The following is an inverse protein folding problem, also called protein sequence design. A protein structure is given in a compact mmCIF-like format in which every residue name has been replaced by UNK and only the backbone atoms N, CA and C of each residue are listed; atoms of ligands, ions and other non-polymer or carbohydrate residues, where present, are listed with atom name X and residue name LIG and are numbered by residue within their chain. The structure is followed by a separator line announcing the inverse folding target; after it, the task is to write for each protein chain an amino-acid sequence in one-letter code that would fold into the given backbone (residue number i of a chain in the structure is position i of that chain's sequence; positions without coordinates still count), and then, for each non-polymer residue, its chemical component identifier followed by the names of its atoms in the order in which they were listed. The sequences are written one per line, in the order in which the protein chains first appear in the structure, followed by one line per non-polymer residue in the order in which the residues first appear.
data_IF_870904873772
#
_entry.id   IF_870904873772
#
_cell.length_a   1.000
_cell.length_b   1.000
_cell.length_c   1.000
_cell.angle_alpha   90.00
_cell.angle_beta   90.00
_cell.angle_gamma   90.00
#
_symmetry.space_group_name_H-M   'P 1'
#
loop_
_entity.id
_entity.type
_entity.pdbx_description
1 polymer ?
#
# COMPACT_ATOMS: atom_id res chain seq x y z
N UNK A 1 -22.76 -46.79 -10.41
CA UNK A 1 -23.61 -45.43 -10.71
C UNK A 1 -23.59 -44.79 -9.43
N UNK A 2 -23.09 -45.22 -8.10
CA UNK A 2 -23.05 -44.28 -6.85
C UNK A 2 -21.81 -43.55 -6.80
N UNK A 3 -20.74 -44.07 -7.34
CA UNK A 3 -19.46 -43.65 -7.53
C UNK A 3 -19.58 -42.26 -8.25
N UNK A 4 -20.53 -42.23 -9.48
CA UNK A 4 -20.44 -41.60 -10.86
C UNK A 4 -21.16 -39.87 -10.09
N UNK A 5 -22.49 -40.80 -9.42
CA UNK A 5 -23.13 -39.42 -8.56
C UNK A 5 -21.99 -39.03 -7.62
N UNK A 6 -21.03 -39.34 -6.79
CA UNK A 6 -20.11 -38.48 -5.80
C UNK A 6 -19.39 -37.60 -6.32
N UNK A 7 -19.14 -38.20 -7.64
CA UNK A 7 -18.19 -37.46 -8.65
C UNK A 7 -18.78 -35.94 -9.02
N UNK A 8 -19.88 -35.84 -8.88
CA UNK A 8 -20.96 -35.01 -10.08
C UNK A 8 -21.49 -34.36 -8.50
N UNK A 9 -21.80 -34.35 -7.54
CA UNK A 9 -21.62 -33.42 -6.19
C UNK A 9 -20.99 -32.84 -6.27
N UNK A 10 -19.34 -33.61 -6.35
CA UNK A 10 -17.79 -32.99 -5.58
C UNK A 10 -17.61 -31.80 -7.06
N UNK A 11 -17.57 -31.95 -8.25
CA UNK A 11 -17.56 -30.99 -8.73
C UNK A 11 -18.33 -29.80 -9.10
N UNK A 12 -19.60 -29.76 -8.47
CA UNK A 12 -20.68 -28.84 -8.30
C UNK A 12 -20.18 -27.75 -7.29
N UNK A 13 -19.83 -27.99 -6.06
CA UNK A 13 -19.02 -27.20 -4.96
C UNK A 13 -17.90 -26.44 -5.38
N UNK A 14 -17.67 -26.84 -6.46
CA UNK A 14 -16.29 -25.87 -6.97
C UNK A 14 -16.88 -24.29 -7.70
N UNK A 15 -17.81 -24.59 -7.75
CA UNK A 15 -18.35 -23.78 -9.33
C UNK A 15 -18.77 -22.42 -8.11
N UNK A 16 -18.51 -22.46 -7.17
CA UNK A 16 -19.20 -21.15 -6.24
C UNK A 16 -18.03 -20.32 -6.50
N UNK A 17 -19.06 -19.11 -6.94
CA UNK A 17 -18.60 -17.90 -7.17
C UNK A 17 -18.34 -17.00 -5.57
N UNK A 18 -16.58 -17.39 -5.70
CA UNK A 18 -16.19 -16.55 -4.14
C UNK A 18 -16.70 -15.13 -4.76
N UNK A 19 -17.36 -14.58 -3.83
CA UNK A 19 -17.96 -13.25 -3.69
C UNK A 19 -17.20 -12.68 -2.80
N UNK A 20 -15.68 -12.10 -3.31
CA UNK A 20 -14.91 -11.34 -2.70
C UNK A 20 -15.29 -9.72 -2.30
N UNK A 21 -15.31 -9.39 -1.55
CA UNK A 21 -15.39 -7.75 -1.03
C UNK A 21 -14.22 -6.99 -2.05
N UNK A 22 -14.37 -6.21 -2.99
CA UNK A 22 -13.85 -5.37 -3.66
C UNK A 22 -12.79 -4.42 -2.73
N UNK A 23 -11.59 -4.31 -2.89
CA UNK A 23 -10.60 -3.16 -2.18
C UNK A 23 -11.68 -1.66 -1.97
N UNK A 24 -11.76 -1.26 -1.02
CA UNK A 24 -12.32 0.13 -1.09
C UNK A 24 -12.08 0.96 -2.23
N UNK A 25 -12.62 1.19 -3.20
CA UNK A 25 -12.42 1.48 -4.72
C UNK A 25 -12.38 3.08 -4.63
N UNK A 26 -13.22 3.74 -3.45
CA UNK A 26 -13.65 4.71 -3.00
C UNK A 26 -12.51 5.92 -2.81
N UNK A 27 -12.82 7.31 -3.07
CA UNK A 27 -11.87 8.09 -2.52
C UNK A 27 -11.96 8.60 -1.30
N UNK A 28 -11.27 8.62 -0.50
CA UNK A 28 -11.12 8.77 1.44
C UNK A 28 -10.83 10.79 1.41
N UNK A 29 -11.49 11.71 1.86
CA UNK A 29 -10.90 12.59 2.41
C UNK A 29 -9.61 12.59 3.52
N UNK A 30 -9.03 13.40 3.31
CA UNK A 30 -7.81 12.95 4.37
C UNK A 30 -7.54 14.58 4.81
N UNK A 31 -7.52 14.89 6.20
CA UNK A 31 -7.72 16.16 6.71
C UNK A 31 -6.43 16.44 7.03
N UNK A 32 -5.56 17.45 6.74
CA UNK A 32 -3.80 18.12 7.07
C UNK A 32 -4.03 19.07 8.26
N UNK A 33 -2.53 19.46 8.74
CA UNK A 33 -2.77 19.47 10.08
C UNK A 33 -2.98 20.98 9.79
N UNK A 34 -2.86 21.55 8.98
CA UNK A 34 -3.46 22.93 8.84
C UNK A 34 -5.33 23.48 8.43
N UNK A 35 -5.72 22.00 8.66
CA UNK A 35 -7.35 22.14 8.61
C UNK A 35 -8.03 21.64 7.01
N UNK A 36 -6.60 21.76 6.39
CA UNK A 36 -7.03 21.60 4.83
C UNK A 36 -7.36 20.23 4.31
N UNK A 37 -7.91 19.60 3.39
CA UNK A 37 -8.53 18.37 2.84
C UNK A 37 -7.91 18.29 1.34
N UNK A 38 -7.46 16.65 1.23
CA UNK A 38 -7.14 16.38 -0.03
C UNK A 38 -7.85 14.98 -0.13
N UNK A 39 -7.97 14.57 -1.79
CA UNK A 39 -8.73 13.24 -1.54
C UNK A 39 -8.05 11.99 -2.10
N UNK A 40 -7.98 10.42 -1.88
CA UNK A 40 -6.85 10.14 -2.00
C UNK A 40 -7.34 8.70 -2.03
N UNK A 41 -6.63 7.54 -2.71
CA UNK A 41 -7.43 6.36 -2.21
C UNK A 41 -6.38 5.59 -1.42
N UNK A 42 -6.35 4.97 -0.45
CA UNK A 42 -5.71 4.28 0.51
C UNK A 42 -5.15 2.77 -0.18
N UNK A 43 -4.31 2.36 -0.42
CA UNK A 43 -3.93 1.52 -0.99
C UNK A 43 -3.33 0.12 -0.02
N UNK A 44 -3.09 -0.69 0.12
CA UNK A 44 -2.31 -1.56 0.40
C UNK A 44 -2.75 -2.98 1.51
N UNK A 45 -2.45 -3.65 2.04
CA UNK A 45 -2.42 -4.93 3.69
C UNK A 45 -1.88 -4.04 4.87
N UNK A 46 -2.63 -5.44 5.75
CA UNK A 46 -1.70 -5.27 6.37
C UNK A 46 -0.41 -5.16 6.87
N UNK A 47 0.76 -5.56 5.70
CA UNK A 47 2.00 -5.71 6.04
C UNK A 47 2.46 -4.46 5.31
N UNK A 48 1.67 -3.98 4.56
CA UNK A 48 2.13 -2.34 3.60
C UNK A 48 1.22 -1.63 3.18
N UNK A 49 1.26 -0.36 3.32
CA UNK A 49 -0.36 0.20 3.06
C UNK A 49 0.27 1.67 2.74
N UNK A 50 -0.27 2.48 1.70
CA UNK A 50 0.23 3.86 0.88
C UNK A 50 -1.53 4.36 0.75
N UNK A 51 -1.10 5.63 -0.07
CA UNK A 51 -1.99 6.85 0.29
C UNK A 51 -1.79 6.71 -1.74
N UNK A 52 -2.41 7.06 -2.45
CA UNK A 52 -2.59 7.54 -3.53
C UNK A 52 -3.26 8.26 -4.17
N UNK A 53 -2.69 9.54 -5.10
CA UNK A 53 -3.40 10.44 -4.95
C UNK A 53 -4.40 9.95 -6.81
N UNK A 54 -5.51 10.60 -7.25
CA UNK A 54 -5.96 10.30 -8.43
C UNK A 54 -4.81 10.46 -10.04
N UNK A 55 -3.41 10.93 -9.65
CA UNK A 55 -2.73 10.87 -10.67
C UNK A 55 -1.74 10.24 -10.12
N UNK A 56 -1.96 9.13 -9.64
CA UNK A 56 -0.96 7.88 -9.30
C UNK A 56 -0.13 8.11 -8.74
N UNK A 57 0.30 9.27 -7.65
CA UNK A 57 1.58 9.76 -7.06
C UNK A 57 1.13 9.40 -5.75
N UNK A 58 1.85 8.85 -5.11
CA UNK A 58 2.42 7.79 -3.54
C UNK A 58 2.68 8.90 -2.97
N UNK A 59 1.76 9.24 -1.40
CA UNK A 59 1.84 9.87 -0.37
C UNK A 59 2.11 8.95 0.19
N UNK A 60 2.63 9.48 1.46
CA UNK A 60 3.12 9.87 2.95
C UNK A 60 2.87 10.17 3.52
N UNK A 61 2.64 9.91 5.48
CA UNK A 61 2.68 10.98 6.08
C UNK A 61 4.02 11.27 7.07
N UNK A 62 4.11 12.63 7.02
CA UNK A 62 5.61 12.94 7.63
C UNK A 62 5.46 12.68 9.01
N UNK A 63 6.55 12.21 10.14
CA UNK A 63 6.24 12.44 11.11
C UNK A 63 6.68 13.88 11.86
N UNK A 64 7.76 14.34 11.00
CA UNK A 64 8.10 15.62 11.71
C UNK A 64 6.97 16.18 11.15
N UNK A 65 6.61 17.00 10.35
CA UNK A 65 5.81 18.43 9.79
C UNK A 65 3.98 17.75 10.00
N UNK A 66 3.82 15.97 10.19
CA UNK A 66 2.49 16.25 10.11
C UNK A 66 1.49 16.11 9.25
N UNK A 67 2.12 16.06 7.84
CA UNK A 67 1.47 16.73 6.69
C UNK A 67 1.52 15.52 5.99
N UNK A 68 0.81 15.44 4.88
CA UNK A 68 0.35 14.07 3.84
C UNK A 68 1.85 14.76 2.66
N UNK A 69 2.48 13.99 2.20
CA UNK A 69 4.53 14.72 1.15
C UNK A 69 4.36 13.60 0.39
N UNK A 70 4.59 13.96 -1.15
CA UNK A 70 4.61 12.97 -2.08
C UNK A 70 6.11 12.17 -1.38
N UNK A 71 5.83 11.13 -1.25
CA UNK A 71 7.04 9.76 -1.57
C UNK A 71 8.09 9.81 -2.15
N UNK A 72 9.34 9.69 -1.74
CA UNK A 72 10.24 9.36 -2.51
C UNK A 72 10.74 7.81 -2.34
N UNK A 73 11.56 7.47 -3.05
CA UNK A 73 12.06 5.98 -2.47
C UNK A 73 13.60 6.41 -2.40
N UNK A 74 13.88 5.82 -1.12
CA UNK A 74 15.24 5.86 -0.81
C UNK A 74 15.45 4.57 -0.34
N UNK A 75 17.33 4.42 -0.50
CA UNK A 75 17.50 2.81 -0.20
C UNK A 75 18.42 2.80 0.68
N UNK A 76 17.60 2.02 1.46
CA UNK A 76 18.49 1.88 3.08
C UNK A 76 19.84 1.01 2.98
N UNK A 77 20.85 1.18 4.22
CA UNK A 77 22.21 0.72 4.37
C UNK A 77 22.13 -1.12 3.91
N UNK A 78 20.50 -1.18 4.05
CA UNK A 78 20.76 -2.92 3.85
C UNK A 78 19.95 -3.10 2.24
N UNK A 79 19.85 -2.68 1.49
CA UNK A 79 19.90 -2.36 -0.24
C UNK A 79 18.30 -2.47 0.02
N UNK A 80 17.51 -2.42 1.08
CA UNK A 80 16.18 -1.96 1.31
C UNK A 80 15.25 -0.85 0.46
N UNK A 81 14.54 -0.86 -0.20
CA UNK A 81 13.84 -0.11 -0.69
C UNK A 81 12.15 0.68 0.97
N UNK A 82 12.70 1.78 0.97
CA UNK A 82 11.70 2.52 1.68
C UNK A 82 10.77 3.81 1.21
N UNK A 83 10.27 4.01 1.52
CA UNK A 83 9.27 5.00 1.21
C UNK A 83 9.33 6.27 2.39
N UNK A 84 10.20 7.07 1.97
CA UNK A 84 10.43 8.73 2.76
C UNK A 84 9.72 9.97 2.49
N UNK A 85 9.48 10.69 3.13
CA UNK A 85 8.56 12.09 2.63
C UNK A 85 10.04 12.37 2.14
N UNK A 86 9.06 13.19 0.83
CA UNK A 86 10.11 14.38 -0.47
C UNK A 86 10.17 15.86 0.59
N UNK A 87 9.56 15.79 1.44
CA UNK A 87 9.36 17.68 2.31
C UNK A 87 8.13 18.42 1.11
N UNK A 88 7.44 18.20 0.52
CA UNK A 88 6.66 18.65 -0.23
C UNK A 88 5.17 18.14 -0.14
N UNK A 89 4.61 19.21 0.58
CA UNK A 89 3.12 18.51 1.05
C UNK A 89 1.87 19.08 0.04
N UNK A 90 1.42 18.14 0.18
CA UNK A 90 0.48 18.09 -1.17
C UNK A 90 -0.87 19.06 -0.27
N UNK A 91 -0.76 20.19 -0.81
CA UNK A 91 -1.51 21.41 -0.43
C UNK A 91 -2.78 21.74 -1.70
N UNK A 92 -3.82 21.64 -1.36
CA UNK A 92 -4.81 21.99 -2.06
C UNK A 92 -4.85 23.63 -2.52
N UNK A 93 -4.11 24.22 -2.61
CA UNK A 93 -4.03 26.24 -2.76
C UNK A 93 -4.82 25.98 -4.46
N UNK A 94 -6.08 25.82 -4.90
CA UNK A 94 -6.13 26.71 -5.65
C UNK A 94 -5.64 26.20 -7.36
N UNK A 95 -5.00 25.36 -7.54
CA UNK A 95 -4.22 25.22 -8.25
C UNK A 95 -5.26 24.14 -9.40
N UNK A 96 -6.48 24.56 -10.74
CA UNK A 96 -7.12 24.14 -11.74
C UNK A 96 -5.45 23.64 -12.64
N UNK A 97 -5.95 22.24 -12.63
CA UNK A 97 -5.31 21.45 -14.14
C UNK A 97 -4.38 21.84 -15.04
N UNK A 98 -3.10 21.92 -13.99
CA UNK A 98 -1.69 21.98 -14.65
C UNK A 98 -0.63 21.05 -13.88
N UNK A 99 -0.17 19.94 -14.44
CA UNK A 99 0.31 18.70 -13.97
C UNK A 99 1.16 19.22 -12.93
N UNK A 100 0.75 18.81 -11.92
CA UNK A 100 1.98 18.50 -10.74
C UNK A 100 3.43 18.55 -11.23
N UNK A 101 4.09 18.79 -11.63
CA UNK A 101 5.28 18.65 -12.22
C UNK A 101 6.25 19.12 -11.04
N UNK A 102 6.00 18.61 -9.98
CA UNK A 102 6.70 18.91 -8.72
C UNK A 102 8.41 18.29 -8.42
N UNK A 103 8.43 17.60 -9.55
CA UNK A 103 9.98 16.93 -9.65
C UNK A 103 10.25 15.91 -9.21
N UNK A 104 9.46 15.63 -8.59
CA UNK A 104 9.43 14.20 -7.36
C UNK A 104 9.50 13.20 -8.17
N UNK A 105 9.95 12.09 -8.30
CA UNK A 105 10.23 10.76 -9.24
C UNK A 105 8.85 10.03 -8.80
N UNK A 106 8.16 9.56 -9.71
CA UNK A 106 6.83 8.96 -9.15
C UNK A 106 7.42 7.35 -9.16
N UNK A 107 6.75 7.04 -7.99
CA UNK A 107 7.01 5.47 -7.20
C UNK A 107 5.84 4.19 -7.75
N UNK A 108 6.93 3.71 -9.09
CA UNK A 108 6.15 2.74 -10.07
C UNK A 108 5.79 1.55 -8.98
N UNK A 109 4.77 0.97 -9.48
CA UNK A 109 3.75 -0.33 -8.70
C UNK A 109 4.86 -1.73 -8.36
N UNK A 110 5.98 -1.78 -9.40
CA UNK A 110 7.09 -2.66 -8.98
C UNK A 110 8.11 -2.43 -7.93
N UNK A 111 7.98 -0.65 -7.52
CA UNK A 111 9.20 -0.67 -6.22
C UNK A 111 8.48 -1.10 -5.12
N UNK A 112 6.97 -0.95 -5.13
CA UNK A 112 5.77 -0.80 -3.85
C UNK A 112 5.98 -2.44 -4.02
N UNK A 113 5.97 -3.42 -5.19
CA UNK A 113 6.11 -4.58 -4.70
C UNK A 113 7.31 -5.31 -4.59
N UNK A 114 8.25 -4.79 -4.42
CA UNK A 114 9.55 -5.38 -3.49
C UNK A 114 9.65 -4.82 -2.70
N UNK A 115 9.37 -3.19 -2.42
CA UNK A 115 9.12 -3.36 -0.40
C UNK A 115 7.95 -4.00 0.19
N UNK A 116 6.86 -4.26 -0.32
CA UNK A 116 6.22 -5.68 0.34
C UNK A 116 6.88 -6.84 0.33
N UNK A 117 7.57 -7.68 -0.63
CA UNK A 117 8.03 -8.54 -0.50
C UNK A 117 9.48 -8.39 0.35
N UNK A 118 10.11 -7.57 0.67
CA UNK A 118 11.30 -7.35 1.92
C UNK A 118 10.37 -7.18 3.04
N UNK A 119 8.98 -6.40 3.74
CA UNK A 119 8.71 -6.29 4.58
C UNK A 119 7.91 -7.69 4.94
N UNK A 120 7.25 -8.76 4.25
CA UNK A 120 6.84 -9.94 4.23
C UNK A 120 7.72 -10.84 4.47
N UNK A 121 9.15 -10.88 3.89
CA UNK A 121 10.73 -11.80 4.65
C UNK A 121 10.95 -11.35 5.93
N UNK A 122 10.74 -10.36 6.30
CA UNK A 122 11.37 -9.66 7.19
C UNK A 122 10.40 -10.14 8.90
N UNK A 123 9.24 -10.28 8.46
CA UNK A 123 8.14 -10.55 9.09
C UNK A 123 8.13 -12.34 9.46
N UNK A 124 8.42 -13.07 8.42
CA UNK A 124 8.48 -14.22 8.27
C UNK A 124 10.08 -14.68 8.63
N UNK A 125 11.02 -14.07 8.66
CA UNK A 125 12.80 -14.27 9.48
C UNK A 125 12.14 -13.71 10.77
N UNK A 126 11.39 -13.00 11.19
CA UNK A 126 11.30 -13.13 12.90
C UNK A 126 10.45 -14.21 13.51
N UNK A 127 9.60 -14.78 12.68
CA UNK A 127 9.25 -15.77 13.27
C UNK A 127 9.67 -17.38 13.36
N UNK A 128 11.14 -17.43 12.48
CA UNK A 128 11.86 -18.07 12.00
C UNK A 128 12.99 -18.34 13.10
N UNK A 129 12.83 -16.99 14.01
CA UNK A 129 14.23 -17.83 15.22
C UNK A 129 13.53 -18.38 16.04
N UNK A 130 14.06 -19.29 16.48
CA UNK A 130 13.83 -19.95 17.46
C UNK A 130 14.04 -19.47 18.74
N UNK A 131 12.81 -19.26 19.90
CA UNK A 131 13.24 -18.59 21.09
C UNK A 131 14.44 -19.17 21.79
N UNK A 132 15.47 -18.74 22.05
CA UNK A 132 16.60 -18.85 22.58
C UNK A 132 16.89 -19.89 23.62
N UNK A 133 16.78 -21.15 23.61
CA UNK A 133 16.59 -21.55 24.73
C UNK A 133 17.27 -21.23 26.58
N UNK A 134 16.75 -20.61 27.05
CA UNK A 134 17.97 -20.28 28.08
C UNK A 134 18.41 -20.85 28.65
N UNK A 135 19.55 -20.77 29.22
CA UNK A 135 20.11 -21.95 30.14
C UNK A 135 19.23 -22.33 31.70
#
# INVERSE_FOLDING_TARGET
MKLISLTIVLLSGFAMNLMAVPAAPYLITFAQPDGSTFQAHLKGDENFSWIETQNKQVLIKSNTSGFFEFAIIEEDEDKSLKLVPSGIPVIKRGQSALRSDTGVPNVTREQLGKMWQSKIAAKRNIKLVPAKNSP
#
